data_IF_184011730719
#
_entry.id   IF_184011730719
#
_cell.length_a   1.000
_cell.length_b   1.000
_cell.length_c   1.000
_cell.angle_alpha   90.00
_cell.angle_beta   90.00
_cell.angle_gamma   90.00
#
_symmetry.space_group_name_H-M   'P 1'
#
loop_
_entity.id
_entity.type
_entity.pdbx_description
1 polymer ?
#
# COMPACT_ATOMS: atom_id res chain seq x y z
N UNK A 1 -11.64 6.43 3.77
CA UNK A 1 -10.45 6.05 2.90
C UNK A 1 -10.42 5.40 1.53
N UNK A 2 -10.46 6.53 0.51
CA UNK A 2 -11.26 6.07 -0.82
C UNK A 2 -10.42 5.04 -1.22
N UNK A 3 -8.74 4.80 -1.25
CA UNK A 3 -8.07 3.52 -2.35
C UNK A 3 -8.89 2.05 -1.13
N UNK A 4 -8.38 2.78 -0.13
CA UNK A 4 -8.68 0.70 0.68
C UNK A 4 -10.52 0.23 0.46
N UNK A 5 -11.22 1.40 0.43
CA UNK A 5 -12.70 0.76 -0.19
C UNK A 5 -12.94 0.39 -1.57
N UNK A 6 -11.80 0.98 -2.72
CA UNK A 6 -11.84 0.54 -3.59
C UNK A 6 -11.13 -0.52 -3.75
N UNK A 7 -10.29 -0.91 -3.13
CA UNK A 7 -9.62 -2.01 -3.21
C UNK A 7 -10.78 -3.28 -2.93
N UNK A 8 -11.12 -2.95 -1.80
CA UNK A 8 -12.08 -3.88 -1.05
C UNK A 8 -13.17 -4.31 -1.74
N UNK A 9 -13.79 -3.34 -2.49
CA UNK A 9 -14.81 -3.80 -3.86
C UNK A 9 -14.32 -4.17 -4.68
N UNK A 10 -12.82 -4.10 -4.99
CA UNK A 10 -12.31 -4.56 -6.34
C UNK A 10 -12.04 -6.35 -5.91
N UNK A 11 -11.84 -6.09 -5.08
CA UNK A 11 -11.44 -8.18 -4.53
C UNK A 11 -12.93 -8.71 -4.43
N UNK A 12 -13.79 -8.38 -4.34
CA UNK A 12 -14.94 -8.58 -4.37
C UNK A 12 -15.89 -8.94 -5.44
N UNK A 13 -14.94 -8.61 -6.51
CA UNK A 13 -15.22 -9.03 -7.96
C UNK A 13 -14.63 -9.27 -9.13
N UNK A 14 -13.37 -9.73 -8.78
CA UNK A 14 -12.49 -10.29 -9.65
C UNK A 14 -11.74 -10.93 -9.13
N UNK A 15 -10.98 -12.13 -9.32
CA UNK A 15 -9.85 -13.35 -8.60
C UNK A 15 -8.31 -13.18 -9.14
N UNK A 16 -8.45 -12.06 -9.82
CA UNK A 16 -7.18 -11.58 -10.38
C UNK A 16 -6.20 -11.10 -9.45
N UNK A 17 -4.59 -11.28 -9.17
CA UNK A 17 -3.57 -10.61 -8.23
C UNK A 17 -4.19 -8.97 -8.45
N UNK A 18 -4.01 -8.64 -6.94
CA UNK A 18 -3.91 -7.07 -6.95
C UNK A 18 -2.32 -6.22 -6.67
N UNK A 19 -2.40 -5.81 -7.53
CA UNK A 19 -1.60 -4.70 -7.22
C UNK A 19 -1.65 -3.39 -6.57
N UNK A 20 -0.95 -3.21 -4.89
CA UNK A 20 -1.62 -2.14 -4.08
C UNK A 20 -0.63 -0.94 -4.27
N UNK A 21 -1.05 0.02 -4.13
CA UNK A 21 -0.73 1.53 -4.27
C UNK A 21 -1.36 3.03 -3.86
N UNK A 22 -0.78 3.36 -3.08
CA UNK A 22 -1.28 4.77 -2.74
C UNK A 22 -0.82 5.80 -3.65
N UNK A 23 -1.30 6.34 -3.99
CA UNK A 23 -0.88 7.78 -4.66
C UNK A 23 -0.92 8.82 -4.25
N UNK A 24 0.10 9.94 -4.15
CA UNK A 24 0.22 11.08 -3.56
C UNK A 24 0.39 10.26 -1.81
N UNK A 25 1.35 9.65 -1.99
CA UNK A 25 1.63 9.69 0.03
C UNK A 25 1.76 10.39 0.57
N UNK A 26 3.10 11.28 0.01
CA UNK A 26 3.65 12.42 0.12
C UNK A 26 5.26 12.21 0.35
N UNK A 27 5.95 13.35 1.22
CA UNK A 27 7.36 13.50 1.72
C UNK A 27 7.40 12.26 2.44
N UNK A 28 8.65 11.88 2.62
CA UNK A 28 9.11 10.70 3.47
C UNK A 28 8.58 10.24 4.22
N UNK A 29 8.27 11.54 5.73
CA UNK A 29 7.77 10.72 6.85
C UNK A 29 6.15 10.20 6.77
N UNK A 30 5.92 11.80 6.16
CA UNK A 30 4.18 11.58 6.11
C UNK A 30 3.11 10.42 4.69
N UNK A 31 4.54 10.63 4.06
CA UNK A 31 4.19 9.15 2.75
C UNK A 31 4.43 7.98 3.52
N UNK A 32 5.36 7.56 4.15
CA UNK A 32 5.82 6.34 4.95
C UNK A 32 4.27 6.05 5.78
N UNK A 33 3.89 6.84 7.01
CA UNK A 33 2.73 7.04 7.68
C UNK A 33 1.48 6.44 6.70
N UNK A 34 1.15 7.25 5.86
CA UNK A 34 0.15 7.07 4.89
C UNK A 34 0.20 5.77 4.22
N UNK A 35 0.97 5.67 3.50
CA UNK A 35 1.29 4.11 3.33
C UNK A 35 1.07 3.13 4.03
N UNK A 36 1.73 2.71 5.46
CA UNK A 36 1.66 1.66 6.29
C UNK A 36 0.21 1.47 6.83
N UNK A 37 -0.64 2.70 7.19
CA UNK A 37 -1.85 3.02 7.55
C UNK A 37 -3.03 2.52 6.29
N UNK A 38 -2.79 2.38 5.17
CA UNK A 38 -3.60 2.18 4.31
C UNK A 38 -3.45 0.66 3.67
N UNK A 39 -2.19 0.55 3.51
CA UNK A 39 -1.79 -0.69 2.66
C UNK A 39 -1.41 -1.90 3.94
N UNK A 40 -1.05 -1.49 5.20
CA UNK A 40 -1.02 -2.49 5.81
C UNK A 40 -2.54 -2.95 6.36
N UNK A 41 -3.71 -2.06 6.58
CA UNK A 41 -4.89 -2.18 6.25
C UNK A 41 -5.43 -3.04 5.41
N UNK A 42 -5.11 -3.31 4.50
CA UNK A 42 -5.76 -4.20 2.75
C UNK A 42 -5.02 -5.69 3.57
N UNK A 43 -3.26 -5.65 3.95
CA UNK A 43 -3.07 -7.03 3.96
C UNK A 43 -3.40 -7.45 5.00
N UNK A 44 -3.87 -7.01 6.12
CA UNK A 44 -4.61 -7.68 7.14
C UNK A 44 -5.97 -8.21 6.65
N UNK A 45 -6.78 -7.68 5.94
CA UNK A 45 -7.48 -8.51 5.27
C UNK A 45 -7.73 -9.61 4.06
N UNK A 46 -6.06 -9.66 4.28
CA UNK A 46 -5.62 -10.76 3.10
C UNK A 46 -5.78 -9.98 1.19
N UNK A 47 -6.05 -8.71 1.44
CA UNK A 47 -6.25 -7.85 0.14
C UNK A 47 -4.75 -7.40 -0.21
N UNK A 48 -4.26 -8.23 -1.66
CA UNK A 48 -3.04 -7.96 -2.16
C UNK A 48 -2.26 -8.85 -2.74
N UNK A 49 -1.43 -8.68 -3.54
CA UNK A 49 -0.37 -9.46 -4.09
C UNK A 49 0.84 -9.31 -4.42
N UNK A 50 0.66 -7.99 -4.85
CA UNK A 50 2.18 -7.20 -5.02
C UNK A 50 2.05 -5.42 -4.40
N UNK A 51 2.94 -5.01 -4.11
CA UNK A 51 2.98 -3.53 -3.93
C UNK A 51 3.74 -2.95 -4.01
N UNK A 52 3.81 -1.64 -4.09
CA UNK A 52 4.38 -0.37 -4.13
C UNK A 52 3.87 0.80 -3.13
N UNK A 53 5.08 1.28 -2.58
CA UNK A 53 5.22 2.27 -1.69
C UNK A 53 5.61 3.54 -2.80
N UNK A 54 4.62 4.62 -2.82
CA UNK A 54 5.01 6.19 -3.35
C UNK A 54 5.46 7.01 -2.73
N UNK A 55 6.70 7.07 -2.90
CA UNK A 55 7.29 8.28 -1.79
C UNK A 55 7.74 9.51 -2.93
N UNK A 56 7.66 10.72 -2.42
CA UNK A 56 8.67 11.59 -3.07
C UNK A 56 9.72 11.82 -2.07
N UNK A 57 10.50 10.98 -2.35
CA UNK A 57 11.86 10.23 -1.91
C UNK A 57 12.82 9.60 -2.45
N UNK A 58 14.14 9.26 -2.11
CA UNK A 58 14.76 8.25 -3.24
C UNK A 58 14.25 7.14 -3.47
N UNK A 59 14.10 5.97 -4.41
CA UNK A 59 13.42 4.59 -5.10
C UNK A 59 13.98 3.88 -3.65
N UNK A 60 15.15 3.80 -2.71
CA UNK A 60 15.86 2.35 -1.90
C UNK A 60 14.74 2.67 -0.36
N UNK A 61 14.20 4.28 -0.42
CA UNK A 61 13.39 4.21 0.42
C UNK A 61 11.39 3.52 0.35
N UNK A 62 11.33 4.00 -0.80
CA UNK A 62 10.49 3.05 -1.11
C UNK A 62 10.02 1.53 -1.11
N UNK A 63 11.70 0.62 -1.14
CA UNK A 63 11.32 -0.54 -1.05
C UNK A 63 12.22 -0.98 0.44
N UNK A 64 12.69 -0.24 1.45
CA UNK A 64 12.94 -0.46 2.49
C UNK A 64 11.59 0.00 3.57
N UNK A 65 10.52 1.04 3.28
CA UNK A 65 9.10 0.87 3.83
C UNK A 65 8.33 -0.45 3.52
N UNK A 66 8.72 -0.88 2.27
CA UNK A 66 7.56 -1.47 1.20
C UNK A 66 8.16 -3.03 2.25
N UNK A 67 9.04 -3.52 2.31
CA UNK A 67 9.73 -4.10 3.48
C UNK A 67 9.57 -4.32 4.75
N UNK A 68 9.43 -3.13 5.68
CA UNK A 68 9.25 -3.14 7.02
C UNK A 68 7.76 -3.18 7.27
N UNK A 69 6.72 -3.07 6.31
CA UNK A 69 5.53 -3.40 6.16
C UNK A 69 4.78 -4.56 6.01
N UNK A 70 5.76 -5.89 5.06
CA UNK A 70 5.28 -6.75 4.94
C UNK A 70 6.60 -8.26 5.94
N UNK A 71 7.10 -7.44 7.02
CA UNK A 71 7.57 -7.86 7.71
C UNK A 71 7.25 -8.33 9.58
N UNK A 72 6.14 -7.24 9.20
CA UNK A 72 5.40 -6.87 10.61
C UNK A 72 3.84 -7.84 10.92
#
# INVERSE_FOLDING_TARGET
FLTMDAYRLLSQQIDNPLHLGVTEAGIYRTGTVKSAIALGGLLMEGIGDTMRISLAAEPEDEIKIGFDILKS
#
